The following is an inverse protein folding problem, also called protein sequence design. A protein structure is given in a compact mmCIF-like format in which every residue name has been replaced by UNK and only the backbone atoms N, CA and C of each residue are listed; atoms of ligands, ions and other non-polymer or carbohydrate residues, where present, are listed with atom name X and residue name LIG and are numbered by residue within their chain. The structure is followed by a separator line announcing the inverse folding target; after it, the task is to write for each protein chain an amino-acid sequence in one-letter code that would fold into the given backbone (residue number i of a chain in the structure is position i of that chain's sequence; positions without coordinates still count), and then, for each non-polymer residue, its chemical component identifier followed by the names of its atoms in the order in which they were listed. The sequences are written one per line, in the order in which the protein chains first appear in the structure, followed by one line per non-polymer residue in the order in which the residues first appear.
data_IF_690962585700
#
_entry.id   IF_690962585700
#
_cell.length_a   1.000
_cell.length_b   1.000
_cell.length_c   1.000
_cell.angle_alpha   90.00
_cell.angle_beta   90.00
_cell.angle_gamma   90.00
#
_symmetry.space_group_name_H-M   'P 1'
#
loop_
_entity.id
_entity.type
_entity.pdbx_description
1 polymer ?
#
# COMPACT_ATOMS: atom_id res chain seq x y z
N UNK A 1 34.74 14.34 -18.51
CA UNK A 1 33.91 14.20 -17.31
C UNK A 1 32.49 14.19 -16.89
N UNK A 2 32.02 13.26 -16.73
CA UNK A 2 30.51 13.12 -16.28
C UNK A 2 30.64 13.67 -14.34
N UNK A 3 30.44 15.10 -14.44
CA UNK A 3 30.36 15.66 -13.42
C UNK A 3 29.00 14.35 -12.13
N UNK A 4 29.38 14.35 -11.25
CA UNK A 4 28.73 13.85 -10.12
C UNK A 4 27.92 14.30 -9.94
N UNK A 5 26.87 13.85 -9.85
CA UNK A 5 25.55 14.84 -9.28
C UNK A 5 25.70 14.64 -7.97
N UNK A 6 24.67 16.44 -7.11
CA UNK A 6 24.91 16.31 -6.12
C UNK A 6 24.16 15.09 -5.25
N UNK A 7 24.77 14.82 -3.74
CA UNK A 7 23.80 13.76 -3.22
C UNK A 7 22.56 13.99 -3.30
N UNK A 8 22.12 15.26 -2.49
CA UNK A 8 20.33 15.53 -2.84
C UNK A 8 19.64 15.23 -3.93
N UNK A 9 20.24 15.37 -4.96
CA UNK A 9 19.73 15.10 -6.22
C UNK A 9 19.58 13.48 -6.56
N UNK A 10 20.74 12.82 -5.84
CA UNK A 10 20.79 11.18 -6.11
C UNK A 10 19.45 10.95 -5.07
N UNK A 11 19.54 11.40 -4.29
CA UNK A 11 18.06 11.12 -3.10
C UNK A 11 17.00 11.08 -3.33
N UNK A 12 16.96 12.87 -3.95
CA UNK A 12 15.10 13.18 -4.30
C UNK A 12 14.88 12.00 -5.51
N UNK A 13 15.87 11.76 -6.32
CA UNK A 13 15.67 11.02 -7.41
C UNK A 13 15.52 9.54 -6.87
N UNK A 14 16.08 8.97 -6.20
CA UNK A 14 15.55 7.69 -5.17
C UNK A 14 14.22 7.77 -4.73
N UNK A 15 13.74 8.36 -4.33
CA UNK A 15 12.31 8.52 -3.51
C UNK A 15 11.21 8.63 -4.96
N UNK A 16 11.39 9.57 -6.00
CA UNK A 16 10.44 9.93 -7.19
C UNK A 16 10.59 9.33 -8.41
N UNK A 17 11.35 8.52 -8.57
CA UNK A 17 11.27 7.55 -9.50
C UNK A 17 11.26 6.08 -9.19
N UNK A 18 10.55 5.84 -10.32
CA UNK A 18 9.82 4.42 -9.81
C UNK A 18 10.76 3.38 -10.39
N UNK A 19 11.30 2.46 -9.71
CA UNK A 19 12.71 1.50 -9.83
C UNK A 19 12.00 0.67 -10.50
N UNK A 20 13.23 0.42 -11.96
CA UNK A 20 13.43 -0.79 -12.56
C UNK A 20 13.23 -1.96 -12.52
N UNK A 21 14.04 -1.55 -11.08
CA UNK A 21 14.18 -3.39 -10.38
C UNK A 21 14.46 -3.32 -9.06
N UNK A 22 14.23 -4.15 -8.34
CA UNK A 22 14.56 -4.44 -7.12
C UNK A 22 15.30 -5.34 -6.36
N UNK A 23 16.36 -4.92 -5.53
CA UNK A 23 17.38 -5.39 -5.15
C UNK A 23 17.33 -6.67 -4.33
N UNK A 24 17.54 -7.85 -4.87
CA UNK A 24 17.53 -9.08 -4.15
C UNK A 24 19.18 -8.94 -3.38
N UNK A 25 18.51 -8.70 -1.60
CA UNK A 25 19.25 -8.58 -0.77
C UNK A 25 19.56 -9.92 0.09
N UNK A 26 19.14 -10.75 0.52
CA UNK A 26 18.82 -12.09 0.55
C UNK A 26 19.94 -13.05 0.01
N UNK A 27 20.96 -13.95 0.67
CA UNK A 27 21.49 -14.48 -0.16
C UNK A 27 20.52 -15.81 0.51
N UNK A 28 20.33 -16.89 -1.28
CA UNK A 28 19.87 -18.67 -1.06
C UNK A 28 21.32 -19.23 -0.76
N UNK A 29 21.26 -19.97 0.37
CA UNK A 29 22.31 -20.69 0.68
C UNK A 29 22.26 -22.35 0.68
N UNK A 30 21.26 -22.55 0.54
CA UNK A 30 21.26 -23.70 0.62
C UNK A 30 19.21 -24.17 0.67
N UNK A 31 18.91 -25.42 -0.38
CA UNK A 31 17.91 -25.53 -0.78
C UNK A 31 16.98 -27.16 -1.21
N UNK A 32 16.69 -27.33 0.32
CA UNK A 32 16.48 -29.03 0.36
C UNK A 32 14.91 -29.18 -0.38
N UNK A 33 15.05 -30.06 -1.26
CA UNK A 33 13.68 -29.93 -1.99
C UNK A 33 12.89 -31.41 -1.70
N UNK A 34 13.49 -32.04 -0.10
CA UNK A 34 13.06 -33.38 -0.15
C UNK A 34 12.07 -32.64 1.35
N UNK A 35 13.55 -31.76 2.22
CA UNK A 35 12.00 -31.02 3.09
C UNK A 35 11.52 -30.28 3.35
N UNK A 36 11.41 -29.53 2.27
CA UNK A 36 10.66 -28.25 1.11
C UNK A 36 11.59 -27.14 2.57
N UNK A 37 12.35 -26.88 2.53
CA UNK A 37 12.86 -26.11 2.87
C UNK A 37 14.33 -25.36 2.34
N UNK A 38 14.98 -24.25 2.43
CA UNK A 38 15.29 -23.04 2.41
C UNK A 38 16.26 -22.17 3.24
N UNK A 39 17.57 -22.36 2.95
CA UNK A 39 18.72 -22.13 4.01
C UNK A 39 18.93 -20.12 3.76
N UNK A 40 18.36 -19.40 4.16
CA UNK A 40 19.17 -18.02 3.54
C UNK A 40 20.00 -17.20 4.53
N UNK A 41 20.57 -16.41 3.84
CA UNK A 41 20.93 -15.22 5.40
C UNK A 41 20.47 -14.88 6.15
N UNK A 42 20.56 -14.24 7.87
CA UNK A 42 20.39 -13.66 8.53
C UNK A 42 20.26 -12.38 7.91
N UNK A 43 19.11 -11.96 7.98
CA UNK A 43 18.00 -10.42 7.73
C UNK A 43 17.06 -10.16 9.22
N UNK A 44 16.85 -8.81 9.10
CA UNK A 44 15.33 -8.46 9.82
C UNK A 44 14.46 -9.04 9.53
N UNK A 45 14.20 -8.91 7.45
CA UNK A 45 13.65 -9.80 7.25
C UNK A 45 13.20 -11.41 7.45
N UNK A 46 14.69 -11.91 7.00
CA UNK A 46 14.58 -13.31 6.84
C UNK A 46 14.13 -14.31 8.62
N UNK A 47 14.38 -13.31 9.88
CA UNK A 47 13.73 -13.73 11.18
C UNK A 47 12.81 -13.29 10.89
N UNK A 48 11.78 -12.74 10.73
CA UNK A 48 10.44 -12.33 10.62
C UNK A 48 9.60 -13.46 10.70
N UNK A 49 9.00 -13.49 12.16
CA UNK A 49 8.33 -14.96 12.00
C UNK A 49 7.14 -14.20 10.50
N UNK A 50 6.10 -15.75 10.24
CA UNK A 50 4.82 -15.63 9.88
C UNK A 50 5.34 -15.97 8.35
N UNK A 51 3.91 -15.49 7.13
CA UNK A 51 4.05 -16.03 5.96
C UNK A 51 4.54 -15.03 4.87
N UNK A 52 5.14 -15.31 3.80
CA UNK A 52 5.53 -14.07 3.12
C UNK A 52 6.07 -14.52 1.66
N UNK A 53 5.65 -13.85 0.74
CA UNK A 53 6.69 -13.37 -0.49
C UNK A 53 8.26 -13.58 -0.60
N UNK A 54 8.93 -14.90 -1.19
CA UNK A 54 10.04 -14.91 -1.49
C UNK A 54 10.27 -14.36 -3.33
N UNK A 55 10.53 -12.95 -3.37
CA UNK A 55 10.93 -13.37 -4.91
C UNK A 55 11.99 -13.38 -5.30
N UNK A 56 13.24 -13.90 -6.53
CA UNK A 56 14.16 -14.32 -6.82
C UNK A 56 14.57 -14.08 -7.93
N UNK A 57 16.14 -13.89 -8.21
CA UNK A 57 16.63 -14.23 -10.01
C UNK A 57 16.08 -12.56 -10.27
N UNK A 58 16.06 -11.44 -9.48
CA UNK A 58 15.23 -10.39 -10.06
C UNK A 58 14.22 -10.00 -10.38
N UNK A 59 13.09 -11.05 -9.98
CA UNK A 59 11.53 -11.24 -10.29
C UNK A 59 11.23 -12.07 -11.56
N UNK A 60 12.75 -13.40 -11.82
CA UNK A 60 12.03 -13.83 -12.61
C UNK A 60 11.55 -15.22 -11.81
N UNK A 61 11.56 -15.76 -10.61
CA UNK A 61 11.40 -16.30 -9.84
C UNK A 61 10.08 -15.99 -8.28
N UNK A 62 9.78 -16.99 -8.07
CA UNK A 62 8.83 -16.78 -7.09
C UNK A 62 8.75 -18.12 -6.04
N UNK A 63 8.25 -18.01 -4.80
CA UNK A 63 7.94 -18.71 -3.95
C UNK A 63 7.59 -18.28 -2.58
N UNK A 64 6.43 -19.03 -2.13
CA UNK A 64 5.57 -18.61 -0.56
C UNK A 64 6.87 -19.11 0.70
N UNK A 65 7.30 -18.88 1.39
CA UNK A 65 8.14 -19.43 2.42
C UNK A 65 7.20 -18.66 3.69
N UNK A 66 7.29 -20.08 4.72
CA UNK A 66 6.75 -20.40 6.02
C UNK A 66 7.30 -19.92 6.77
N UNK A 67 7.04 -21.36 8.08
CA UNK A 67 7.55 -20.98 9.42
C UNK A 67 9.22 -21.15 9.44
N UNK A 68 10.00 -20.54 10.34
CA UNK A 68 11.15 -20.37 10.74
C UNK A 68 11.25 -22.01 11.51
N UNK A 69 12.08 -22.75 10.88
CA UNK A 69 12.44 -23.91 11.30
C UNK A 69 13.88 -23.91 12.24
N UNK A 70 14.58 -23.17 11.73
CA UNK A 70 15.82 -23.05 12.74
C UNK A 70 16.49 -21.83 12.38
N UNK A 71 17.41 -21.60 13.15
CA UNK A 71 17.56 -19.92 13.14
C UNK A 71 19.09 -19.88 14.22
N UNK A 72 20.45 -19.24 13.15
CA UNK A 72 21.49 -19.30 14.19
C UNK A 72 21.92 -17.83 13.55
N UNK A 73 22.71 -17.05 14.47
CA UNK A 73 23.57 -15.74 14.02
C UNK A 73 23.94 -14.84 12.84
N UNK A 74 23.90 -16.15 11.85
CA UNK A 74 24.08 -15.72 10.29
C UNK A 74 23.03 -16.64 9.50
N UNK A 75 22.76 -17.27 10.13
CA UNK A 75 21.22 -18.12 8.70
C UNK A 75 19.99 -18.26 9.19
N UNK A 76 19.15 -18.13 8.63
CA UNK A 76 17.63 -18.48 9.28
C UNK A 76 16.93 -19.89 7.89
N UNK A 77 17.01 -20.95 8.28
CA UNK A 77 15.97 -22.35 7.79
C UNK A 77 14.30 -22.13 7.59
N UNK A 78 14.21 -21.94 6.81
CA UNK A 78 12.55 -21.81 6.41
C UNK A 78 11.73 -22.87 5.75
N UNK A 79 10.80 -23.45 5.97
CA UNK A 79 9.70 -23.64 5.30
C UNK A 79 9.50 -23.28 4.00
N UNK A 80 9.29 -24.17 2.86
CA UNK A 80 8.45 -23.23 1.32
C UNK A 80 7.65 -24.07 0.73
N UNK A 81 6.65 -23.75 0.34
CA UNK A 81 5.90 -23.50 -0.56
C UNK A 81 6.87 -24.32 -2.45
N UNK A 82 6.16 -25.20 -3.41
CA UNK A 82 6.31 -24.85 -3.97
C UNK A 82 6.64 -23.86 -5.18
N UNK A 83 7.35 -23.40 -5.82
CA UNK A 83 7.31 -22.03 -6.75
C UNK A 83 6.44 -22.18 -7.32
N UNK A 84 5.79 -20.82 -7.32
CA UNK A 84 4.76 -20.38 -8.34
C UNK A 84 5.31 -20.55 -9.93
N UNK A 85 6.43 -19.87 -9.84
CA UNK A 85 7.68 -19.85 -11.00
C UNK A 85 8.95 -19.83 -11.08
N UNK A 86 9.58 -19.75 -12.27
CA UNK A 86 10.97 -19.75 -11.86
C UNK A 86 11.92 -20.44 -11.39
N UNK A 87 13.34 -21.07 -11.41
CA UNK A 87 14.08 -21.94 -11.02
C UNK A 87 14.87 -21.40 -9.81
N UNK A 88 14.37 -21.76 -8.35
CA UNK A 88 14.65 -21.85 -7.68
C UNK A 88 15.87 -22.59 -7.00
N UNK A 89 16.53 -23.75 -7.55
CA UNK A 89 17.75 -24.54 -7.72
C UNK A 89 18.72 -23.96 -8.18
N UNK A 90 18.63 -22.98 -9.28
CA UNK A 90 19.43 -22.23 -9.50
C UNK A 90 19.64 -20.73 -9.27
N UNK A 91 19.09 -20.32 -8.30
CA UNK A 91 18.67 -19.21 -7.68
C UNK A 91 19.92 -18.89 -6.67
N UNK A 92 20.28 -17.73 -6.35
CA UNK A 92 21.36 -17.48 -5.60
C UNK A 92 21.18 -16.00 -4.36
N UNK A 93 20.19 -15.59 -5.21
CA UNK A 93 19.42 -13.82 -4.43
C UNK A 93 18.14 -14.14 -4.39
N UNK A 94 17.76 -13.47 -3.54
CA UNK A 94 16.19 -12.91 -3.52
C UNK A 94 15.59 -12.00 -2.10
N UNK A 95 14.31 -11.36 -2.46
CA UNK A 95 13.84 -10.68 -1.06
C UNK A 95 12.22 -10.98 -0.70
N UNK A 96 12.19 -10.94 0.01
CA UNK A 96 11.17 -10.98 1.26
C UNK A 96 10.04 -9.59 0.69
N UNK A 97 8.82 -10.36 0.75
CA UNK A 97 7.97 -9.18 0.04
C UNK A 97 6.65 -9.32 0.98
N UNK A 98 5.82 -8.56 1.44
CA UNK A 98 4.54 -8.61 2.06
C UNK A 98 3.35 -8.63 1.03
N UNK A 99 3.42 -8.76 0.20
CA UNK A 99 2.83 -9.43 -0.89
C UNK A 99 2.40 -10.57 -1.34
N UNK A 100 1.85 -11.10 -0.79
CA UNK A 100 1.46 -12.82 -0.52
C UNK A 100 0.85 -13.17 -1.91
N UNK A 101 0.02 -12.78 -1.94
CA UNK A 101 -0.98 -13.29 -3.29
C UNK A 101 -0.87 -12.74 -4.71
N UNK A 102 -0.45 -13.20 -5.32
CA UNK A 102 0.01 -13.31 -6.73
C UNK A 102 -1.15 -12.33 -7.70
N UNK A 103 -2.41 -13.20 -8.00
CA UNK A 103 -3.61 -13.04 -8.75
C UNK A 103 -5.04 -13.13 -7.53
N UNK A 104 -5.73 -12.60 -7.85
CA UNK A 104 -7.74 -13.09 -7.11
C UNK A 104 -7.71 -14.45 -7.11
N UNK A 105 -6.85 -15.49 -8.20
CA UNK A 105 -7.24 -16.47 -7.93
C UNK A 105 -6.32 -17.45 -6.95
N UNK A 106 -5.40 -16.53 -6.25
CA UNK A 106 -4.75 -17.07 -5.12
C UNK A 106 -6.12 -17.49 -3.72
N UNK A 107 -6.95 -16.30 -3.93
CA UNK A 107 -7.75 -16.31 -2.99
C UNK A 107 -9.16 -17.19 -3.16
N UNK A 108 -9.26 -18.05 -4.31
CA UNK A 108 -10.03 -18.76 -4.64
C UNK A 108 -11.56 -18.46 -5.09
N UNK A 109 -11.72 -17.00 -5.30
CA UNK A 109 -12.81 -16.17 -5.13
C UNK A 109 -13.00 -15.87 -6.90
N UNK A 110 -14.11 -15.77 -7.17
CA UNK A 110 -14.34 -15.36 -8.65
C UNK A 110 -14.10 -13.68 -8.33
N UNK A 111 -14.20 -13.35 -9.74
CA UNK A 111 -13.06 -11.78 -9.86
C UNK A 111 -13.08 -11.46 -11.56
N UNK A 112 -13.21 -10.28 -11.98
CA UNK A 112 -13.25 -9.70 -12.81
C UNK A 112 -12.19 -9.01 -13.04
N UNK A 113 -11.69 -8.74 -14.47
CA UNK A 113 -10.34 -7.81 -14.96
C UNK A 113 -11.37 -6.60 -15.50
N UNK A 114 -11.25 -5.24 -14.91
CA UNK A 114 -11.63 -4.13 -15.21
C UNK A 114 -11.19 -2.92 -15.75
N UNK A 115 -11.30 -2.15 -16.61
CA UNK A 115 -10.45 -0.70 -17.07
C UNK A 115 -11.09 0.42 -16.07
N UNK A 116 -10.08 1.25 -15.26
CA UNK A 116 -10.17 2.48 -15.09
C UNK A 116 -10.04 3.19 -16.23
N UNK A 117 -11.40 3.90 -16.41
CA UNK A 117 -10.65 5.48 -17.33
C UNK A 117 -10.21 6.80 -15.76
N UNK A 118 -8.86 6.51 -16.21
CA UNK A 118 -7.82 7.49 -15.39
C UNK A 118 -7.90 8.90 -16.47
N UNK A 119 -7.40 10.03 -15.41
CA UNK A 119 -7.18 11.05 -16.34
C UNK A 119 -6.10 10.75 -17.13
N UNK A 120 -5.16 9.65 -16.92
CA UNK A 120 -4.12 9.42 -18.35
C UNK A 120 -4.19 7.95 -19.40
N UNK A 121 -5.24 7.91 -18.79
CA UNK A 121 -5.78 6.28 -19.16
C UNK A 121 -6.06 5.24 -19.09
N UNK A 122 -6.57 4.17 -19.56
CA UNK A 122 -6.95 3.44 -19.13
C UNK A 122 -6.38 2.34 -18.15
N UNK A 123 -6.15 2.31 -16.68
CA UNK A 123 -6.25 2.00 -15.49
C UNK A 123 -6.50 -0.09 -15.46
N UNK A 124 -5.59 -0.96 -15.08
CA UNK A 124 -6.41 -2.56 -14.65
C UNK A 124 -7.06 -2.17 -13.13
N UNK A 125 -7.59 -2.69 -13.30
CA UNK A 125 -8.33 -3.30 -11.96
C UNK A 125 -8.57 -4.62 -11.54
N UNK A 126 -8.52 -5.38 -10.56
CA UNK A 126 -9.95 -6.63 -10.50
C UNK A 126 -11.18 -6.35 -9.34
N UNK A 127 -12.28 -6.41 -10.32
CA UNK A 127 -13.12 -6.56 -9.48
C UNK A 127 -13.72 -7.99 -8.84
N UNK A 128 -13.85 -7.98 -7.75
CA UNK A 128 -13.86 -9.11 -6.73
C UNK A 128 -15.14 -8.45 -5.90
N UNK A 129 -16.36 -9.41 -6.32
CA UNK A 129 -17.90 -9.54 -5.91
C UNK A 129 -17.70 -9.93 -4.51
N UNK A 130 -18.63 -9.24 -3.66
CA UNK A 130 -19.26 -9.59 -2.85
C UNK A 130 -19.78 -11.23 -2.57
N UNK A 131 -19.76 -11.64 -1.39
CA UNK A 131 -20.59 -12.82 -1.25
C UNK A 131 -22.26 -12.83 -1.80
N UNK A 132 -22.55 -11.90 -0.95
CA UNK A 132 -23.93 -11.66 -1.61
C UNK A 132 -24.52 -10.75 -2.58
N UNK A 133 -25.12 -10.84 -3.80
CA UNK A 133 -25.11 -10.04 -4.82
C UNK A 133 -25.65 -8.44 -4.74
N UNK A 134 -25.71 -7.97 -5.35
CA UNK A 134 -25.74 -6.32 -5.30
C UNK A 134 -25.48 -5.76 -3.99
N UNK A 135 -24.27 -6.09 -3.70
CA UNK A 135 -23.46 -5.13 -2.20
C UNK A 135 -23.55 -4.13 -2.76
N UNK A 136 -24.11 -2.92 -2.08
CA UNK A 136 -23.94 -1.63 -1.95
C UNK A 136 -22.58 -1.14 -1.84
N UNK A 137 -22.09 -1.70 -0.55
CA UNK A 137 -20.10 -1.55 0.06
C UNK A 137 -19.97 -1.81 -0.96
N UNK A 138 -18.44 -1.01 -1.30
CA UNK A 138 -17.48 -1.13 -2.01
C UNK A 138 -16.14 -0.91 -0.95
N UNK A 139 -15.14 -1.89 -1.45
CA UNK A 139 -13.68 -1.37 -0.68
C UNK A 139 -12.78 -0.82 -2.38
N UNK A 140 -12.15 -0.04 -1.91
CA UNK A 140 -10.89 0.15 -2.80
C UNK A 140 -9.71 0.22 -2.29
N UNK A 141 -9.46 -0.96 -3.05
CA UNK A 141 -7.16 -1.31 -2.36
C UNK A 141 -6.94 -0.54 -3.10
N UNK A 142 -5.83 0.02 -2.37
CA UNK A 142 -4.68 1.17 -3.01
C UNK A 142 -3.12 0.26 -2.44
N UNK A 143 -2.51 -0.02 -3.57
CA UNK A 143 -1.20 -0.47 -2.86
C UNK A 143 0.02 0.54 -3.20
N UNK A 144 1.20 0.22 -2.24
CA UNK A 144 2.00 1.27 -2.29
C UNK A 144 3.06 1.68 -3.23
N UNK A 145 4.03 2.54 -2.91
CA UNK A 145 4.85 2.82 -4.07
C UNK A 145 5.92 1.72 -4.56
N UNK A 146 5.82 1.63 -5.91
CA UNK A 146 6.88 0.74 -6.35
C UNK A 146 6.34 -0.70 -6.29
N UNK A 147 5.04 -1.10 -5.50
CA UNK A 147 4.75 -2.34 -5.87
C UNK A 147 3.35 -2.53 -6.98
N UNK A 148 2.43 -3.34 -6.94
CA UNK A 148 1.20 -3.75 -7.75
C UNK A 148 0.32 -3.95 -6.95
N UNK A 149 -0.71 -4.02 -8.07
CA UNK A 149 -2.05 -4.24 -7.17
C UNK A 149 -2.33 -5.57 -6.30
N UNK A 150 -1.68 -6.27 -6.34
CA UNK A 150 -1.36 -7.51 -6.07
C UNK A 150 -1.29 -7.66 -4.56
N UNK A 151 -0.77 -6.43 -3.73
CA UNK A 151 -0.59 -5.89 -2.44
C UNK A 151 -1.85 -5.73 -1.73
N UNK A 152 -2.60 -4.99 -2.11
CA UNK A 152 -3.67 -5.28 -1.82
C UNK A 152 -4.76 -6.13 -1.56
N UNK A 153 -5.00 -7.30 -2.41
CA UNK A 153 -5.00 -8.55 -1.98
C UNK A 153 -5.79 -9.14 -0.51
N UNK A 154 -4.64 -8.64 0.18
CA UNK A 154 -5.33 -9.00 1.75
C UNK A 154 -5.68 -8.64 2.80
N UNK A 155 -6.45 -7.63 1.87
CA UNK A 155 -7.59 -7.04 2.49
C UNK A 155 -8.90 -7.34 1.95
N UNK A 156 -8.50 -7.96 0.53
CA UNK A 156 -10.47 -8.89 0.14
C UNK A 156 -10.76 -9.36 1.19
N UNK A 157 -10.53 -10.16 1.47
CA UNK A 157 -11.11 -11.66 2.69
C UNK A 157 -11.81 -11.10 3.61
N UNK A 158 -11.33 -10.25 4.63
CA UNK A 158 -12.37 -9.13 5.61
C UNK A 158 -13.64 -8.66 4.99
N UNK A 159 -13.16 -8.23 4.38
CA UNK A 159 -14.03 -6.89 3.39
C UNK A 159 -15.01 -8.30 2.83
N UNK A 160 -14.92 -8.57 2.07
CA UNK A 160 -16.12 -9.60 1.08
C UNK A 160 -16.82 -10.33 2.48
N UNK A 161 -16.41 -11.02 3.38
CA UNK A 161 -17.01 -11.13 4.45
C UNK A 161 -17.38 -10.46 5.48
N UNK A 162 -17.40 -9.63 5.27
CA UNK A 162 -18.36 -8.21 5.99
C UNK A 162 -19.34 -7.75 4.86
N UNK A 163 -19.35 -8.47 3.62
CA UNK A 163 -20.41 -7.93 2.39
C UNK A 163 -19.68 -7.00 1.61
N UNK A 164 -18.69 -6.66 1.98
CA UNK A 164 -18.38 -5.56 0.50
C UNK A 164 -17.74 -6.05 -0.90
N UNK A 165 -18.18 -5.58 -1.91
CA UNK A 165 -17.36 -5.64 -3.22
C UNK A 165 -15.64 -5.20 -3.31
N UNK A 166 -14.80 -5.62 -3.48
CA UNK A 166 -13.97 -5.06 -3.64
C UNK A 166 -13.32 -4.72 -5.06
N UNK A 167 -12.64 -3.14 -5.22
CA UNK A 167 -11.90 -2.90 -6.56
C UNK A 167 -10.56 -2.53 -6.02
N UNK A 168 -9.61 -3.65 -6.57
CA UNK A 168 -7.90 -3.50 -6.25
C UNK A 168 -7.63 -2.89 -7.70
N UNK A 169 -7.15 -1.26 -7.36
CA UNK A 169 -6.68 -0.58 -8.44
C UNK A 169 -5.15 -0.62 -8.80
N UNK A 170 -4.85 -0.35 -9.79
CA UNK A 170 -3.39 -0.08 -10.26
C UNK A 170 -3.78 1.70 -10.46
N UNK A 171 -2.65 2.34 -10.08
CA UNK A 171 -2.42 3.87 -10.41
C UNK A 171 -1.47 3.89 -11.15
N UNK A 172 -1.04 5.33 -11.22
CA UNK A 172 0.00 6.05 -12.13
C UNK A 172 1.22 5.18 -12.15
N UNK A 173 2.01 5.39 -13.39
CA UNK A 173 3.49 5.24 -12.65
C UNK A 173 3.68 3.57 -12.00
N UNK A 174 3.12 2.93 -11.97
CA UNK A 174 3.11 1.15 -11.19
C UNK A 174 2.25 0.33 -12.01
N UNK A 175 3.20 -0.81 -12.03
CA UNK A 175 2.64 -1.74 -12.83
C UNK A 175 2.30 -1.84 -14.29
N UNK A 176 0.84 -1.88 -14.55
CA UNK A 176 0.52 -1.70 -15.96
C UNK A 176 -0.47 -0.85 -16.32
N UNK A 177 -0.70 0.22 -15.32
CA UNK A 177 -1.08 1.10 -15.14
C UNK A 177 -0.51 2.39 -16.05
N UNK A 178 -0.92 3.66 -16.65
CA UNK A 178 -0.59 4.63 -17.52
C UNK A 178 0.30 4.99 -16.42
N UNK A 179 1.55 5.68 -17.67
CA UNK A 179 2.44 6.54 -17.04
C UNK A 179 2.28 8.19 -16.84
N UNK A 180 2.66 9.39 -16.09
CA UNK A 180 2.56 10.09 -16.26
C UNK A 180 3.81 10.95 -17.50
N UNK A 181 3.62 12.18 -17.56
CA UNK A 181 4.75 12.62 -18.30
C UNK A 181 6.01 12.50 -18.29
N UNK A 182 6.12 12.73 -16.86
CA UNK A 182 7.28 13.02 -16.23
C UNK A 182 7.95 11.37 -15.53
N UNK A 183 7.02 10.74 -15.67
CA UNK A 183 7.40 9.34 -15.04
C UNK A 183 8.32 9.60 -13.29
N UNK A 184 7.38 10.39 -12.75
CA UNK A 184 7.47 10.06 -11.16
C UNK A 184 6.82 10.12 -10.52
N UNK A 185 6.96 9.26 -9.06
CA UNK A 185 5.85 10.18 -8.13
C UNK A 185 5.39 10.99 -7.49
N UNK A 186 4.67 11.84 -7.12
CA UNK A 186 4.53 12.88 -6.56
C UNK A 186 3.47 12.50 -5.45
N UNK A 187 4.15 11.71 -4.98
CA UNK A 187 4.47 10.99 -3.65
C UNK A 187 2.31 11.29 -2.89
N UNK A 188 1.49 11.20 -3.76
CA UNK A 188 0.12 10.93 -3.80
C UNK A 188 -0.33 12.71 -3.74
N UNK A 189 0.24 13.23 -4.24
CA UNK A 189 -0.05 14.74 -4.00
C UNK A 189 -0.67 14.64 -5.90
N UNK A 190 -0.69 13.73 -6.62
CA UNK A 190 -1.13 13.96 -8.05
C UNK A 190 -1.45 12.42 -8.47
N UNK A 191 -1.31 11.07 -7.33
CA UNK A 191 -1.90 9.74 -7.83
C UNK A 191 -3.22 9.79 -7.77
N UNK A 192 -3.78 11.08 -6.65
CA UNK A 192 -5.48 10.85 -5.76
C UNK A 192 -6.15 10.73 -7.22
N UNK A 193 -5.90 11.37 -8.01
CA UNK A 193 -7.05 11.78 -9.32
C UNK A 193 -7.32 10.21 -10.11
N UNK A 194 -6.50 9.31 -9.83
CA UNK A 194 -6.72 7.81 -10.39
C UNK A 194 -7.57 6.97 -9.42
N UNK A 195 -7.40 7.76 -7.64
CA UNK A 195 -8.35 6.89 -6.62
C UNK A 195 -9.80 7.59 -7.15
N UNK A 196 -10.05 8.46 -7.54
CA UNK A 196 -11.21 9.35 -7.73
C UNK A 196 -11.88 8.55 -8.80
N UNK A 197 -11.08 8.59 -10.02
CA UNK A 197 -11.53 7.78 -11.32
C UNK A 197 -12.04 6.30 -10.80
N UNK A 198 -11.53 5.59 -9.56
CA UNK A 198 -11.91 4.30 -9.21
C UNK A 198 -12.94 4.59 -8.35
N UNK A 199 -13.49 5.35 -7.55
CA UNK A 199 -14.64 5.71 -6.43
C UNK A 199 -16.03 5.83 -7.36
N UNK A 200 -15.58 6.65 -8.57
CA UNK A 200 -16.68 7.07 -9.25
C UNK A 200 -17.29 5.57 -10.11
N UNK A 201 -16.06 5.17 -10.66
CA UNK A 201 -16.35 3.35 -11.33
C UNK A 201 -17.51 2.41 -10.68
N UNK A 202 -17.11 2.91 -9.57
CA UNK A 202 -17.32 1.94 -8.29
C UNK A 202 -19.35 2.62 -7.86
N UNK A 203 -19.04 3.84 -8.13
CA UNK A 203 -20.97 4.41 -7.70
C UNK A 203 -20.87 4.43 -9.06
N UNK A 204 -20.35 4.38 -10.13
CA UNK A 204 -21.48 3.64 -11.52
C UNK A 204 -21.96 2.48 -11.69
N UNK A 205 -21.32 1.71 -11.19
CA UNK A 205 -21.52 0.25 -10.76
C UNK A 205 -22.30 -0.11 -9.43
N UNK A 206 -22.82 0.54 -8.84
CA UNK A 206 -24.01 0.49 -8.42
C UNK A 206 -23.64 0.71 -6.70
N UNK A 207 -22.12 1.07 -6.46
CA UNK A 207 -22.08 1.59 -4.73
C UNK A 207 -22.66 2.49 -4.55
N UNK A 208 -22.94 2.81 -3.46
CA UNK A 208 -23.50 4.10 -2.26
C UNK A 208 -22.66 4.11 -1.73
N UNK A 209 -21.92 3.02 -0.75
CA UNK A 209 -20.70 3.54 0.18
C UNK A 209 -19.47 2.66 -0.14
N UNK A 210 -18.55 3.45 0.00
CA UNK A 210 -17.34 2.99 0.02
C UNK A 210 -16.18 3.01 1.08
N UNK A 211 -15.39 2.49 1.16
CA UNK A 211 -14.30 2.30 2.17
C UNK A 211 -12.94 2.27 1.33
N UNK A 212 -11.92 3.15 1.65
CA UNK A 212 -10.52 3.35 1.22
C UNK A 212 -9.70 2.78 2.07
N UNK A 213 -8.93 1.59 1.34
CA UNK A 213 -7.86 1.05 2.35
C UNK A 213 -6.47 1.01 1.46
N UNK A 214 -5.77 1.57 1.91
CA UNK A 214 -4.57 2.72 1.58
C UNK A 214 -2.67 1.13 2.26
N UNK A 215 -1.87 1.55 1.56
CA UNK A 215 -0.68 0.71 2.10
C UNK A 215 0.52 1.82 1.82
N UNK A 216 0.83 2.01 2.75
CA UNK A 216 2.47 2.89 2.75
C UNK A 216 2.16 4.63 1.67
N UNK A 217 3.16 4.66 0.67
CA UNK A 217 2.38 6.17 -0.23
C UNK A 217 0.88 5.62 -0.51
N UNK A 218 -0.03 4.25 -0.65
CA UNK A 218 -1.01 3.86 -0.76
C UNK A 218 -1.99 4.83 0.12
N UNK A 219 -1.84 5.08 1.34
CA UNK A 219 -1.83 5.61 2.27
C UNK A 219 -2.43 7.24 1.64
N UNK A 220 -1.09 7.65 1.57
CA UNK A 220 -0.82 9.21 1.17
C UNK A 220 -1.57 9.64 0.28
N UNK A 221 -2.33 8.81 -0.77
CA UNK A 221 -2.97 8.49 -2.20
C UNK A 221 -4.57 8.56 -1.62
N UNK A 222 -5.05 7.73 -1.39
CA UNK A 222 -6.28 7.79 -0.42
C UNK A 222 -6.94 9.11 0.40
N UNK A 223 -6.07 8.94 1.26
CA UNK A 223 -6.38 10.76 1.90
C UNK A 223 -6.24 11.85 0.98
N UNK A 224 -5.44 11.81 0.33
CA UNK A 224 -5.44 12.80 -0.56
C UNK A 224 -6.97 13.03 -1.19
N UNK A 225 -7.58 11.72 -2.16
CA UNK A 225 -8.89 11.24 -2.48
C UNK A 225 -10.03 11.53 -2.29
N UNK A 226 -9.44 11.73 -0.27
CA UNK A 226 -10.96 11.79 0.26
C UNK A 226 -10.93 13.16 0.06
N UNK A 227 -10.14 14.23 0.87
CA UNK A 227 -10.21 15.42 1.21
C UNK A 227 -10.11 16.04 0.14
N UNK A 228 -10.10 15.98 -1.12
CA UNK A 228 -9.72 16.29 -2.57
C UNK A 228 -11.24 16.09 -3.54
N UNK A 229 -11.99 15.38 -3.79
CA UNK A 229 -12.99 14.62 -4.46
C UNK A 229 -14.55 14.71 -3.53
N UNK A 230 -15.37 15.13 -4.34
CA UNK A 230 -17.09 15.04 -4.28
C UNK A 230 -17.22 13.42 -3.70
N UNK A 231 -16.78 13.17 -4.66
CA UNK A 231 -16.84 10.84 -4.38
C UNK A 231 -16.44 10.67 -2.63
N UNK A 232 -15.68 11.61 -2.22
CA UNK A 232 -15.32 11.53 -0.67
C UNK A 232 -16.38 11.40 0.34
N UNK A 233 -17.45 12.35 -0.05
CA UNK A 233 -18.86 12.02 0.56
C UNK A 233 -19.46 10.60 0.70
N UNK A 234 -19.20 9.84 -0.32
CA UNK A 234 -19.84 8.45 -0.46
C UNK A 234 -19.11 7.36 0.46
N UNK A 235 -17.75 8.05 0.79
CA UNK A 235 -16.63 7.55 1.81
C UNK A 235 -17.25 6.91 3.36
N UNK A 236 -17.42 5.92 3.40
CA UNK A 236 -17.61 5.93 5.58
C UNK A 236 -16.71 5.58 6.08
N UNK A 237 -15.92 4.89 5.55
CA UNK A 237 -14.35 5.26 6.33
C UNK A 237 -13.27 4.54 5.58
N UNK A 238 -12.07 4.44 6.49
CA UNK A 238 -10.60 4.59 5.91
C UNK A 238 -10.12 3.17 6.96
N UNK A 239 -8.86 2.53 6.12
CA UNK A 239 -7.96 1.36 6.63
C UNK A 239 -6.70 2.19 6.06
N UNK A 240 -5.27 2.00 7.07
CA UNK A 240 -4.18 2.50 6.36
C UNK A 240 -3.29 1.68 7.17
N UNK A 241 -2.88 0.84 6.29
CA UNK A 241 -1.68 -0.32 6.84
C UNK A 241 -0.16 0.78 6.39
N UNK A 242 0.36 0.58 7.89
CA UNK A 242 1.96 1.33 7.57
C UNK A 242 2.56 2.82 7.07
N UNK A 243 1.04 3.84 6.82
CA UNK A 243 0.60 4.45 6.04
C UNK A 243 1.74 5.90 5.74
N UNK A 244 2.08 6.38 4.99
CA UNK A 244 2.45 7.73 5.06
C UNK A 244 1.82 9.02 5.13
N UNK A 245 1.59 8.91 6.56
CA UNK A 245 0.52 9.96 6.64
C UNK A 245 1.39 11.63 6.85
N UNK A 246 2.73 11.72 6.67
CA UNK A 246 3.40 12.56 6.93
C UNK A 246 4.50 12.59 6.20
N UNK A 247 5.17 13.01 4.57
CA UNK A 247 5.93 12.73 3.95
C UNK A 247 7.54 13.08 4.25
N UNK A 248 7.33 14.81 5.18
CA UNK A 248 8.38 15.31 5.83
C UNK A 248 9.02 14.29 6.23
N UNK A 249 8.44 13.86 7.65
CA UNK A 249 8.57 12.60 8.84
C UNK A 249 9.31 11.82 8.21
N UNK A 250 8.57 11.49 7.51
CA UNK A 250 9.11 9.98 6.41
C UNK A 250 10.50 10.31 5.48
N UNK A 251 10.97 11.06 5.82
CA UNK A 251 12.25 11.67 4.85
C UNK A 251 13.17 12.22 5.83
N UNK A 252 12.85 12.37 6.04
CA UNK A 252 13.67 12.99 7.77
C UNK A 252 14.05 11.37 8.76
N UNK A 253 12.96 10.75 8.89
CA UNK A 253 13.69 9.37 9.56
C UNK A 253 14.36 8.52 8.13
N UNK A 254 14.21 8.67 7.20
CA UNK A 254 14.97 7.83 6.21
C UNK A 254 16.57 8.46 5.82
N UNK A 255 16.14 10.08 6.15
CA UNK A 255 17.69 10.36 6.34
C UNK A 255 18.54 10.10 7.66
N UNK A 256 18.50 9.81 8.76
CA UNK A 256 18.52 9.67 9.85
C UNK A 256 18.97 8.09 9.75
N UNK A 257 18.32 7.27 9.26
CA UNK A 257 18.49 6.10 9.74
C UNK A 257 19.50 5.62 8.52
N UNK A 258 19.98 5.95 7.33
CA UNK A 258 21.15 6.53 6.42
C UNK A 258 22.18 7.12 6.74
N UNK A 259 22.05 8.13 7.65
CA UNK A 259 23.24 9.17 8.23
C UNK A 259 23.29 9.92 7.20
N UNK A 260 22.28 10.43 6.45
CA UNK A 260 22.71 11.48 5.53
C UNK A 260 22.69 13.06 6.32
N UNK A 261 23.90 14.16 5.89
CA UNK A 261 24.20 15.02 6.63
C UNK A 261 22.72 16.16 6.28
N UNK A 262 22.67 16.91 7.16
CA UNK A 262 21.32 17.72 7.44
C UNK A 262 20.89 18.55 6.28
N UNK A 263 22.27 19.19 5.53
CA UNK A 263 22.61 19.52 4.16
C UNK A 263 22.08 19.04 2.56
N UNK A 264 21.56 17.84 2.91
CA UNK A 264 21.34 16.65 1.83
C UNK A 264 19.61 16.73 2.09
N UNK A 265 19.57 16.41 3.18
CA UNK A 265 18.11 16.55 3.39
C UNK A 265 17.51 17.73 3.25
N UNK A 266 17.75 19.45 3.75
CA UNK A 266 17.55 20.45 3.38
C UNK A 266 17.71 20.35 1.20
N UNK A 267 18.29 19.80 0.77
CA UNK A 267 18.07 20.21 -0.51
C UNK A 267 17.07 19.05 -0.98
N UNK A 268 17.41 18.00 -0.68
CA UNK A 268 15.57 17.06 -0.91
C UNK A 268 14.63 17.74 -0.89
N UNK A 269 14.29 18.32 0.11
CA UNK A 269 13.07 19.30 0.44
C UNK A 269 12.59 20.04 -0.49
N UNK A 270 13.86 21.17 -0.51
CA UNK A 270 14.22 22.51 -1.74
C UNK A 270 14.36 22.15 -3.15
N UNK A 271 14.38 20.63 -3.68
CA UNK A 271 14.47 20.28 -4.84
C UNK A 271 12.98 19.74 -4.87
N UNK A 272 12.19 19.10 -4.22
CA UNK A 272 10.76 18.98 -4.53
C UNK A 272 9.92 20.44 -4.06
N UNK A 273 10.07 20.88 -3.58
CA UNK A 273 9.22 22.57 -3.53
C UNK A 273 9.19 23.56 -4.09
N UNK A 274 10.10 23.54 -4.96
CA UNK A 274 11.04 24.22 -6.22
C UNK A 274 10.56 24.42 -7.28
N UNK A 275 10.02 24.97 -8.18
CA UNK A 275 9.89 24.33 -9.50
C UNK A 275 11.73 24.22 -10.39
N UNK A 276 12.51 25.37 -10.20
CA UNK A 276 13.69 24.93 -10.33
C UNK A 276 14.44 23.36 -10.20
N UNK A 277 13.81 22.79 -9.37
CA UNK A 277 14.26 21.86 -8.66
C UNK A 277 13.95 20.54 -10.05
N UNK A 278 12.85 20.56 -10.61
CA UNK A 278 12.18 20.00 -11.45
C UNK A 278 13.77 19.46 -13.21
N UNK A 279 14.47 21.38 -12.62
CA UNK A 279 15.43 20.20 -13.74
C UNK A 279 16.70 19.39 -13.25
N UNK A 280 16.82 19.49 -12.33
CA UNK A 280 17.31 17.92 -11.54
C UNK A 280 16.72 17.01 -10.96
N UNK A 281 15.36 17.24 -11.04
CA UNK A 281 14.53 15.76 -10.32
C UNK A 281 14.26 14.88 -11.75
N UNK A 282 13.43 15.24 -12.31
CA UNK A 282 12.60 15.29 -13.52
C UNK A 282 11.00 15.64 -13.25
N UNK A 283 10.56 16.19 -12.00
CA UNK A 283 9.46 16.31 -11.50
C UNK A 283 8.96 17.74 -12.84
N UNK A 284 7.70 17.50 -13.24
CA UNK A 284 7.09 18.43 -14.00
C UNK A 284 6.71 19.67 -13.35
N UNK A 285 6.03 19.06 -12.28
CA UNK A 285 5.75 20.42 -11.58
C UNK A 285 6.26 19.80 -9.61
N UNK A 286 6.58 21.29 -8.96
CA UNK A 286 6.68 20.71 -7.65
C UNK A 286 5.96 20.18 -6.49
N UNK A 287 6.50 19.86 -5.46
CA UNK A 287 4.98 18.79 -4.78
C UNK A 287 5.25 19.75 -3.45
N UNK A 288 3.76 19.40 -3.63
CA UNK A 288 3.04 20.86 -2.45
C UNK A 288 3.55 19.36 -0.99
N UNK A 289 4.02 19.60 -0.06
CA UNK A 289 4.94 19.28 1.03
C UNK A 289 4.14 19.78 2.14
N UNK A 290 2.80 20.43 2.08
CA UNK A 290 2.24 20.93 3.26
C UNK A 290 1.23 20.27 2.93
N UNK A 291 0.66 19.99 1.68
CA UNK A 291 -0.52 19.25 1.33
C UNK A 291 -0.23 17.96 2.10
N UNK A 292 0.77 17.25 2.14
CA UNK A 292 1.12 16.12 1.70
C UNK A 292 1.37 15.36 3.96
N UNK A 293 1.60 16.14 4.33
CA UNK A 293 1.25 16.32 5.92
C UNK A 293 -0.16 16.45 6.61
N UNK A 294 -0.47 14.85 6.67
CA UNK A 294 -1.96 14.88 7.41
C UNK A 294 -1.84 15.21 8.94
N UNK A 295 -0.69 15.01 9.88
CA UNK A 295 -0.88 15.31 11.01
C UNK A 295 -0.84 16.75 10.89
N UNK A 296 -0.82 17.45 10.57
CA UNK A 296 -1.23 18.95 10.36
C UNK A 296 -2.50 19.32 10.25
N UNK A 297 -3.29 18.58 9.21
CA UNK A 297 -4.35 18.94 8.40
C UNK A 297 -5.43 17.69 9.26
N UNK A 298 -5.07 17.42 10.21
CA UNK A 298 -5.70 16.13 10.91
C UNK A 298 -7.41 16.77 10.69
N UNK A 299 -7.86 17.92 11.02
CA UNK A 299 -8.79 18.56 11.34
C UNK A 299 -9.52 18.74 9.64
N UNK A 300 -8.77 17.86 8.55
CA UNK A 300 -9.72 17.84 7.46
C UNK A 300 -10.29 16.80 7.20
N UNK A 301 -10.13 15.58 8.31
CA UNK A 301 -10.50 14.51 8.18
C UNK A 301 -11.88 14.44 8.83
N UNK A 302 -12.60 13.95 8.48
CA UNK A 302 -14.21 13.89 8.98
C UNK A 302 -14.55 11.95 9.05
N UNK A 303 -13.98 11.17 8.54
CA UNK A 303 -14.38 9.69 8.35
C UNK A 303 -13.70 8.95 9.57
N UNK A 304 -14.46 8.00 9.94
CA UNK A 304 -13.90 6.96 10.88
C UNK A 304 -12.62 6.43 10.21
N UNK A 305 -11.13 6.07 11.08
CA UNK A 305 -10.25 5.71 10.08
C UNK A 305 -9.29 4.62 11.20
N UNK A 306 -8.96 3.39 10.57
CA UNK A 306 -8.12 2.38 11.26
C UNK A 306 -7.04 2.51 10.86
N UNK A 307 -5.75 2.92 11.92
CA UNK A 307 -4.77 2.56 11.55
C UNK A 307 -3.50 1.32 11.99
N UNK A 308 -3.00 0.45 11.10
CA UNK A 308 -2.35 -0.31 11.41
C UNK A 308 -0.73 -0.25 11.06
N UNK A 309 0.09 -0.07 12.22
CA UNK A 309 1.37 0.21 11.87
C UNK A 309 2.05 -0.43 12.69
N UNK A 310 3.41 -1.16 12.55
CA UNK A 310 4.43 -1.67 13.04
C UNK A 310 5.72 -0.03 13.82
N UNK A 311 5.71 -0.86 15.05
CA UNK A 311 6.88 -0.06 15.60
C UNK A 311 8.83 -0.15 15.43
N UNK A 312 8.86 -1.20 14.87
CA UNK A 312 9.46 -1.86 13.57
C UNK A 312 9.37 -1.50 12.93
N UNK A 313 8.90 -0.79 11.87
CA UNK A 313 8.63 0.10 10.62
C UNK A 313 10.16 0.52 10.40
N UNK A 314 10.93 -0.07 9.38
CA UNK A 314 12.41 0.43 8.92
C UNK A 314 11.90 1.13 7.78
N UNK A 315 10.97 1.83 7.17
CA UNK A 315 10.52 2.64 6.20
C UNK A 315 10.08 3.79 6.57
N UNK A 316 8.85 3.52 7.07
CA UNK A 316 7.98 4.69 7.45
C UNK A 316 7.82 4.82 9.03
N UNK A 317 8.15 5.71 10.11
CA UNK A 317 8.28 5.65 11.16
C UNK A 317 6.89 5.29 11.56
N UNK A 318 6.45 4.71 12.85
CA UNK A 318 4.71 5.18 13.43
C UNK A 318 4.42 6.04 14.38
N UNK A 319 5.50 6.65 14.49
CA UNK A 319 5.11 8.24 15.02
C UNK A 319 4.40 9.12 14.36
N UNK A 320 4.22 9.38 13.29
CA UNK A 320 3.27 10.31 12.31
C UNK A 320 2.17 9.48 12.54
N UNK A 321 1.69 8.13 12.51
CA UNK A 321 0.54 7.44 12.64
C UNK A 321 -0.14 7.73 14.01
N UNK A 322 0.77 7.63 14.84
CA UNK A 322 0.41 7.77 16.54
C UNK A 322 -0.29 9.63 16.79
N UNK A 323 0.87 10.38 15.77
CA UNK A 323 0.52 11.72 16.40
C UNK A 323 -1.20 11.94 15.27
N UNK A 324 -1.05 11.20 14.46
CA UNK A 324 -2.67 11.80 14.03
C UNK A 324 -3.73 11.19 14.70
N UNK A 325 -3.54 10.25 14.92
CA UNK A 325 -4.20 9.42 16.30
C UNK A 325 -4.47 10.04 17.74
N UNK A 326 -3.59 10.98 17.99
CA UNK A 326 -3.62 11.46 18.92
C UNK A 326 -4.52 13.05 18.78
N UNK A 327 -4.26 13.52 17.62
CA UNK A 327 -4.77 14.60 17.15
C UNK A 327 -5.94 14.50 16.78
N UNK A 328 -6.88 13.07 16.24
CA UNK A 328 -8.33 12.99 15.93
C UNK A 328 -8.30 11.39 16.49
N UNK A 329 -8.72 11.22 18.43
CA UNK A 329 -8.96 10.70 18.80
C UNK A 329 -10.64 9.93 18.62
N UNK A 330 -11.46 10.87 18.21
CA UNK A 330 -12.64 10.88 17.98
C UNK A 330 -12.72 9.92 16.56
N UNK A 331 -11.92 10.10 15.71
CA UNK A 331 -12.33 8.79 14.29
C UNK A 331 -11.01 7.63 14.17
N UNK A 332 -10.26 7.88 14.61
CA UNK A 332 -8.87 7.52 14.46
C UNK A 332 -8.64 5.99 15.48
N UNK A 333 -8.73 5.06 15.00
CA UNK A 333 -8.71 3.63 15.71
C UNK A 333 -7.01 3.57 15.74
N UNK A 334 -6.09 3.08 16.42
CA UNK A 334 -4.54 2.60 16.26
C UNK A 334 -4.69 1.76 16.40
N UNK A 335 -4.23 0.66 16.10
CA UNK A 335 -3.55 -1.05 15.98
C UNK A 335 -2.26 -1.12 16.10
N UNK A 336 -1.13 -1.26 17.31
CA UNK A 336 0.33 -1.19 16.84
C UNK A 336 0.33 -2.77 16.69
N UNK A 337 1.54 -2.41 15.72
CA UNK A 337 2.20 -4.07 15.64
C UNK A 337 3.96 -3.44 16.35
N UNK A 338 4.35 -4.62 17.15
CA UNK A 338 5.71 -4.35 17.28
C UNK A 338 6.72 -4.52 16.73
N UNK A 339 6.96 -5.53 15.61
CA UNK A 339 8.18 -6.34 15.04
C UNK A 339 7.97 -6.56 13.74
N UNK A 340 6.44 -6.36 13.16
CA UNK A 340 5.98 -6.54 11.75
C UNK A 340 6.35 -5.96 10.57
N UNK A 341 7.57 -4.94 10.91
CA UNK A 341 8.29 -4.23 9.48
C UNK A 341 7.15 -3.77 8.70
N UNK A 342 7.47 -2.80 7.48
CA UNK A 342 7.08 -2.24 6.26
C UNK A 342 6.03 -2.84 5.49
N UNK A 343 4.75 -2.52 5.45
CA UNK A 343 4.04 -3.59 5.10
C UNK A 343 3.59 -5.15 4.64
N UNK A 344 4.21 -5.84 5.46
CA UNK A 344 3.68 -7.31 6.75
C UNK A 344 3.67 -7.17 7.64
N UNK A 345 2.49 -6.65 8.08
CA UNK A 345 1.64 -7.17 9.13
C UNK A 345 0.53 -8.10 9.03
N UNK A 346 -0.07 -8.18 7.84
CA UNK A 346 -0.94 -9.32 7.55
C UNK A 346 0.11 -10.68 7.66
N UNK A 347 1.44 -10.69 7.20
CA UNK A 347 2.40 -11.65 7.23
C UNK A 347 2.83 -12.33 8.24
N UNK A 348 3.24 -11.66 9.17
CA UNK A 348 3.19 -11.73 10.39
C UNK A 348 2.44 -12.08 11.65
N UNK A 349 1.55 -10.95 11.58
CA UNK A 349 0.19 -11.94 12.70
C UNK A 349 -1.02 -11.47 11.55
N UNK A 350 -1.21 -13.07 10.92
CA UNK A 350 -2.81 -12.08 9.67
C UNK A 350 -4.15 -12.07 10.98
N UNK A 351 -4.06 -13.31 11.72
CA UNK A 351 -5.09 -13.18 13.04
C UNK A 351 -5.47 -11.63 13.34
N UNK A 352 -4.07 -10.99 14.03
CA UNK A 352 -4.56 -9.80 14.88
C UNK A 352 -4.86 -8.78 13.74
N UNK A 353 -3.79 -8.80 12.29
CA UNK A 353 -4.35 -7.68 11.21
C UNK A 353 -5.54 -7.98 10.90
N UNK A 354 -6.63 -9.63 10.88
CA UNK A 354 -8.05 -9.63 10.29
C UNK A 354 -8.77 -9.21 11.00
N UNK A 355 -8.40 -9.28 12.74
CA UNK A 355 -9.34 -9.43 13.70
C UNK A 355 -9.76 -7.74 14.35
N UNK A 356 -8.44 -6.97 13.74
CA UNK A 356 -8.38 -5.66 14.04
C UNK A 356 -9.56 -4.91 12.86
N UNK A 357 -9.75 -5.29 11.42
CA UNK A 357 -10.18 -4.50 10.37
C UNK A 357 -11.45 -5.22 10.84
N UNK A 358 -12.00 -6.94 11.06
CA UNK A 358 -13.61 -6.90 11.48
C UNK A 358 -14.00 -6.19 12.41
N UNK A 359 -13.35 -6.07 13.54
CA UNK A 359 -13.99 -5.48 14.48
C UNK A 359 -14.64 -3.57 14.41
N UNK A 360 -13.11 -3.09 13.31
CA UNK A 360 -13.29 -1.93 12.91
C UNK A 360 -15.02 -1.62 11.92
N UNK A 361 -14.47 -2.98 11.27
CA UNK A 361 -16.27 -2.64 10.23
C UNK A 361 -17.66 -2.48 10.77
N UNK A 362 -17.35 -3.57 11.62
CA UNK A 362 -18.45 -3.86 12.91
C UNK A 362 -18.83 -2.19 13.76
N UNK A 363 -17.64 -1.45 13.46
CA UNK A 363 -18.25 0.28 14.31
C UNK A 363 -18.88 0.98 12.97
N UNK A 364 -18.66 0.65 11.95
CA UNK A 364 -19.07 1.41 10.51
C UNK A 364 -20.55 1.74 10.76
N UNK A 365 -21.25 2.33 10.26
CA UNK A 365 -22.74 3.08 9.83
C UNK A 365 -23.44 2.08 9.68
N UNK A 366 -24.48 0.84 10.07
CA UNK A 366 -25.12 0.01 9.30
C UNK A 366 -25.71 0.54 7.93
N UNK A 367 -25.68 -0.36 6.57
CA UNK A 367 -25.68 -0.08 5.63
C UNK A 367 -26.92 0.45 5.40
N UNK A 368 -26.88 1.72 4.30
CA UNK A 368 -28.08 2.49 4.66
C UNK A 368 -29.43 1.53 3.58
N UNK A 369 -30.47 1.48 4.26
CA UNK A 369 -31.81 0.74 4.10
C UNK A 369 -32.23 1.60 2.93
N UNK A 370 -32.70 1.49 1.74
CA UNK A 370 -33.32 2.37 0.85
C UNK A 370 -34.47 2.06 1.22
N UNK A 371 -34.93 3.70 2.11
CA UNK A 371 -36.15 4.34 2.41
C UNK A 371 -37.37 3.65 1.05
N UNK A 372 -38.30 3.18 1.12
CA UNK A 372 -39.10 3.09 0.26
C UNK A 372 -39.51 4.65 -0.36
N UNK A 373 -39.20 5.03 -1.37
CA UNK A 373 -39.78 6.23 -2.11
C UNK A 373 -41.02 5.94 -2.19
N UNK A 374 -41.65 6.46 -1.33
CA UNK A 374 -43.40 6.95 -1.39
C UNK A 374 -43.78 7.69 -2.37
N UNK A 375 -44.67 6.35 -3.44
CA UNK A 375 -44.65 7.43 -4.70
C UNK A 375 -46.27 8.21 -4.24
N UNK A 376 -46.32 10.28 -3.91
CA UNK A 376 -47.37 10.62 -3.66
C UNK A 376 -48.48 10.39 -4.63
N UNK A 377 -49.03 9.56 -4.10
CA UNK A 377 -50.42 9.44 -4.59
C UNK A 377 -51.19 10.46 -5.21
N UNK A 378 -51.56 10.28 -6.66
CA UNK A 378 -51.54 11.13 -7.66
C UNK A 378 -53.21 11.10 -7.24
N UNK A 379 -53.67 12.42 -6.48
CA UNK A 379 -55.10 12.70 -6.20
C UNK A 379 -55.91 12.90 -7.60
N UNK A 380 -56.84 12.24 -8.14
CA UNK A 380 -57.70 12.85 -9.17
C UNK A 380 -58.54 13.93 -8.95
#
# INVERSE_FOLDING_TARGET
TRRRRPPSVIVARTVIIPPSRRKDDIQILSLDQTDSTIVLSSSPDSRLPGEYSFWFSGDTGHVRVGDIIAQDPRTVTRSIEVPDFGDLAGARRGRFNGWFYLTPRDLHVPFDEVQIHTPLGDAPAWLIPAEKPNAKRWLIGVHGRAVRRPEALRGVIPFRAAGFTSLIVSYRNDGDAPRSDDYRYALGDREWPDIEAAMKYALDHGAEELVLMGWSMGGATVLQALTRTAAGEHVIGVVLESPVVDWIATLDFQAELRRLPAAVRLGVLTLFKYRWGGLFTGLAEPLDLDRLDFVRRAQELDKPILILHSDDDGFVPSTASRELAVARPDIVSYEAFEIARHTKLWNYDREKWEGAIRRWIATLPPARTRAARTTPARTN
#
